data_IF_134703316947
#
_entry.id   IF_134703316947
#
_cell.length_a   1.000
_cell.length_b   1.000
_cell.length_c   1.000
_cell.angle_alpha   90.00
_cell.angle_beta   90.00
_cell.angle_gamma   90.00
#
_symmetry.space_group_name_H-M   'P 1'
#
loop_
_entity.id
_entity.type
_entity.pdbx_description
1 polymer ?
#
# COMPACT_ATOMS: atom_id res chain seq x y z
N UNK A 1 -10.96 -1.64 -11.51
CA UNK A 1 -10.94 -3.32 -11.62
C UNK A 1 -12.01 -3.97 -10.81
N UNK A 2 -12.59 -3.60 -9.74
CA UNK A 2 -13.32 -4.21 -8.73
C UNK A 2 -15.12 -4.26 -9.77
N UNK A 3 -15.41 -2.78 -10.41
CA UNK A 3 -16.52 -2.91 -11.28
C UNK A 3 -16.56 -3.76 -12.45
N UNK A 4 -15.34 -4.00 -12.76
CA UNK A 4 -15.13 -4.83 -14.22
C UNK A 4 -15.21 -5.84 -13.95
N UNK A 5 -14.72 -6.86 -12.44
CA UNK A 5 -14.85 -8.02 -12.22
C UNK A 5 -16.25 -8.48 -11.94
N UNK A 6 -17.03 -7.09 -11.02
CA UNK A 6 -18.42 -7.53 -10.64
C UNK A 6 -18.94 -7.47 -12.26
N UNK A 7 -19.10 -6.76 -12.84
CA UNK A 7 -19.71 -7.13 -14.14
C UNK A 7 -19.38 -8.21 -15.21
N UNK A 8 -18.14 -8.84 -14.84
CA UNK A 8 -17.96 -10.02 -15.86
C UNK A 8 -17.87 -11.16 -15.16
N UNK A 9 -18.02 -11.28 -13.70
CA UNK A 9 -17.61 -12.54 -12.85
C UNK A 9 -18.66 -12.58 -11.61
N UNK A 10 -19.26 -11.82 -11.87
CA UNK A 10 -20.46 -11.81 -10.29
C UNK A 10 -21.85 -12.33 -10.43
N UNK A 11 -22.37 -13.31 -11.92
CA UNK A 11 -23.21 -14.34 -12.17
C UNK A 11 -22.38 -15.53 -12.37
N UNK A 12 -21.45 -15.77 -11.85
CA UNK A 12 -20.41 -17.12 -12.34
C UNK A 12 -19.86 -17.40 -10.61
N UNK A 13 -19.37 -16.29 -10.57
CA UNK A 13 -18.23 -16.70 -9.01
C UNK A 13 -19.27 -15.95 -7.61
N UNK A 14 -19.21 -16.83 -6.76
CA UNK A 14 -19.87 -16.05 -5.56
C UNK A 14 -19.38 -14.93 -5.03
N UNK A 15 -17.58 -15.21 -5.42
CA UNK A 15 -16.66 -13.84 -4.49
C UNK A 15 -16.61 -13.12 -5.10
N UNK A 16 -17.65 -12.77 -5.90
CA UNK A 16 -17.84 -11.32 -7.23
C UNK A 16 -19.41 -11.07 -6.47
N UNK A 17 -20.62 -11.91 -6.22
CA UNK A 17 -21.99 -11.09 -6.74
C UNK A 17 -22.21 -9.98 -6.72
N UNK A 18 -21.35 -9.32 -5.36
CA UNK A 18 -21.46 -7.73 -4.93
C UNK A 18 -20.46 -6.63 -4.99
N UNK A 19 -20.63 -5.73 -5.38
CA UNK A 19 -19.31 -5.00 -5.50
C UNK A 19 -18.79 -4.88 -4.01
N UNK A 20 -19.10 -4.51 -2.99
CA UNK A 20 -18.23 -4.58 -1.78
C UNK A 20 -17.58 -5.98 -1.58
N UNK A 21 -18.14 -7.50 -2.13
CA UNK A 21 -17.23 -8.57 -1.80
C UNK A 21 -16.42 -8.60 -2.65
N UNK A 22 -16.74 -8.06 -4.29
CA UNK A 22 -15.81 -8.15 -5.47
C UNK A 22 -14.16 -7.08 -4.59
N UNK A 23 -14.67 -6.00 -4.35
CA UNK A 23 -13.70 -5.44 -3.78
C UNK A 23 -12.72 -5.96 -2.72
N UNK A 24 -13.13 -6.39 -1.78
CA UNK A 24 -12.72 -7.26 -0.69
C UNK A 24 -11.76 -8.09 -1.12
N UNK A 25 -12.38 -9.16 -1.93
CA UNK A 25 -11.93 -10.30 -2.63
C UNK A 25 -10.49 -9.99 -3.15
N UNK A 26 -11.06 -8.93 -4.30
CA UNK A 26 -9.59 -8.29 -5.13
C UNK A 26 -8.42 -7.91 -4.01
N UNK A 27 -8.53 -7.40 -3.00
CA UNK A 27 -8.00 -6.33 -2.09
C UNK A 27 -7.11 -7.48 -1.26
N UNK A 28 -7.94 -8.47 -0.95
CA UNK A 28 -7.40 -9.65 -0.58
C UNK A 28 -6.05 -10.13 -1.48
N UNK A 29 -6.68 -10.74 -2.48
CA UNK A 29 -5.64 -10.98 -3.59
C UNK A 29 -4.26 -10.46 -3.80
N UNK A 30 -4.64 -9.35 -3.49
CA UNK A 30 -3.55 -8.24 -3.83
C UNK A 30 -2.40 -7.92 -2.83
N UNK A 31 -3.17 -8.21 -1.50
CA UNK A 31 -1.92 -8.29 -0.43
C UNK A 31 -1.47 -9.31 0.31
N UNK A 32 -2.32 -10.36 0.48
CA UNK A 32 -2.28 -11.48 1.61
C UNK A 32 -2.19 -12.92 0.93
N UNK A 33 -3.44 -12.91 0.39
CA UNK A 33 -3.46 -14.14 -1.14
C UNK A 33 -5.03 -14.37 -1.40
N UNK A 34 -5.09 -15.26 -2.47
CA UNK A 34 -6.32 -15.70 -3.56
C UNK A 34 -7.12 -16.76 -2.81
N UNK A 35 -7.72 -16.88 -1.97
CA UNK A 35 -8.65 -18.26 -1.64
C UNK A 35 -9.99 -17.56 -1.66
N UNK A 36 -10.95 -18.66 -2.19
CA UNK A 36 -11.94 -18.87 -2.88
C UNK A 36 -13.06 -19.24 -0.95
N UNK A 37 -14.17 -19.16 -1.37
CA UNK A 37 -15.13 -19.57 -0.22
C UNK A 37 -15.31 -20.93 0.17
N UNK A 38 -14.45 -21.41 -0.89
CA UNK A 38 -14.82 -23.16 -1.00
C UNK A 38 -12.97 -23.74 -0.34
N UNK A 39 -12.38 -22.74 -0.04
CA UNK A 39 -10.79 -22.62 0.34
C UNK A 39 -10.12 -22.99 -0.91
N UNK A 40 -10.32 -23.44 -2.10
CA UNK A 40 -9.28 -23.55 -3.14
C UNK A 40 -8.83 -22.23 -3.98
N UNK A 41 -7.96 -22.41 -4.01
CA UNK A 41 -6.99 -20.97 -4.72
C UNK A 41 -7.39 -20.69 -6.03
N UNK A 42 -8.45 -19.53 -5.62
CA UNK A 42 -9.09 -18.47 -6.51
C UNK A 42 -8.43 -17.98 -8.11
N UNK A 43 -7.04 -17.66 -7.85
CA UNK A 43 -6.22 -17.43 -8.79
C UNK A 43 -6.30 -18.76 -10.03
N UNK A 44 -6.03 -19.84 -9.40
CA UNK A 44 -5.81 -21.04 -10.21
C UNK A 44 -7.08 -21.74 -10.87
N UNK A 45 -8.16 -21.38 -10.03
CA UNK A 45 -9.59 -21.31 -10.40
C UNK A 45 -10.27 -20.49 -11.80
N UNK A 46 -9.39 -19.52 -11.29
CA UNK A 46 -9.77 -18.33 -12.63
C UNK A 46 -9.23 -18.91 -13.46
N UNK A 47 -7.87 -19.27 -14.08
CA UNK A 47 -6.55 -19.66 -14.55
C UNK A 47 -7.17 -20.80 -15.41
N UNK A 48 -7.59 -21.72 -14.80
CA UNK A 48 -8.91 -23.00 -15.38
C UNK A 48 -9.66 -22.51 -16.50
N UNK A 49 -10.73 -21.56 -15.51
CA UNK A 49 -11.95 -21.28 -16.43
C UNK A 49 -12.02 -20.48 -17.56
N UNK A 50 -10.80 -18.99 -17.27
CA UNK A 50 -10.79 -18.05 -18.28
C UNK A 50 -9.30 -17.87 -18.98
N UNK A 51 -8.53 -18.60 -18.83
CA UNK A 51 -7.14 -19.16 -19.37
C UNK A 51 -5.67 -18.26 -18.98
N UNK A 52 -4.79 -18.09 -20.26
CA UNK A 52 -3.59 -17.84 -19.17
C UNK A 52 -3.88 -16.18 -19.37
N UNK A 53 -4.20 -15.46 -20.54
CA UNK A 53 -4.28 -14.06 -20.39
C UNK A 53 -5.04 -13.66 -19.13
N UNK A 54 -5.63 -14.53 -18.55
CA UNK A 54 -6.49 -13.47 -16.79
C UNK A 54 -5.06 -13.62 -15.57
N UNK A 55 -4.17 -15.04 -16.09
CA UNK A 55 -3.00 -14.88 -14.81
C UNK A 55 -2.52 -13.75 -15.76
N UNK A 56 -2.06 -13.20 -16.39
CA UNK A 56 -0.83 -12.37 -16.72
C UNK A 56 -1.41 -10.82 -16.36
N UNK A 57 -2.89 -10.56 -17.06
CA UNK A 57 -2.85 -9.34 -16.00
C UNK A 57 -3.34 -9.59 -14.71
N UNK A 58 -3.37 -10.64 -13.86
CA UNK A 58 -3.61 -10.69 -12.37
C UNK A 58 -2.48 -10.59 -12.09
N UNK A 59 -1.24 -11.07 -12.74
CA UNK A 59 0.16 -10.66 -12.28
C UNK A 59 0.65 -9.41 -12.32
N UNK A 60 0.44 -8.78 -13.29
CA UNK A 60 0.94 -7.53 -13.83
C UNK A 60 0.05 -6.76 -13.07
N UNK A 61 -1.39 -6.78 -12.05
CA UNK A 61 -1.90 -5.79 -11.51
C UNK A 61 -1.23 -5.94 -10.24
N UNK A 62 -0.79 -7.00 -9.77
CA UNK A 62 -0.43 -7.56 -8.57
C UNK A 62 0.53 -6.81 -7.92
N UNK A 63 1.88 -7.30 -9.24
CA UNK A 63 3.02 -6.44 -9.38
C UNK A 63 3.39 -4.70 -9.26
N UNK A 64 2.17 -4.56 -10.25
CA UNK A 64 2.22 -3.03 -10.16
C UNK A 64 1.47 -2.05 -8.60
N UNK A 65 1.07 -3.01 -7.76
CA UNK A 65 0.12 -2.89 -6.75
C UNK A 65 1.18 -2.86 -5.73
N UNK A 66 1.85 -3.97 -5.41
CA UNK A 66 2.54 -4.39 -4.44
C UNK A 66 3.67 -3.71 -4.45
N UNK A 67 4.56 -3.67 -6.03
CA UNK A 67 5.74 -3.16 -6.10
C UNK A 67 5.79 -1.15 -6.40
N UNK A 68 5.04 -1.21 -6.72
CA UNK A 68 4.75 0.66 -7.39
C UNK A 68 4.14 1.00 -6.20
N UNK A 69 2.48 0.57 -5.74
CA UNK A 69 1.73 1.68 -5.03
C UNK A 69 2.07 1.72 -3.89
N UNK A 70 2.56 0.22 -3.16
CA UNK A 70 2.99 0.38 -2.01
C UNK A 70 4.05 0.82 -1.79
N UNK A 71 5.48 1.28 -2.37
CA UNK A 71 6.69 1.74 -2.35
C UNK A 71 6.56 3.36 -2.60
N UNK A 72 5.57 3.71 -3.54
CA UNK A 72 5.01 4.98 -3.57
C UNK A 72 4.73 5.83 -2.37
N UNK A 73 3.50 5.11 -1.92
CA UNK A 73 2.97 4.99 -0.79
C UNK A 73 3.95 5.42 0.20
N UNK A 74 5.12 4.88 0.60
CA UNK A 74 6.30 4.27 1.97
C UNK A 74 7.02 5.49 1.19
N UNK A 75 7.26 5.79 0.10
CA UNK A 75 8.09 6.85 0.07
C UNK A 75 7.45 8.54 0.59
N UNK A 76 6.29 8.44 0.16
CA UNK A 76 5.26 9.78 0.36
C UNK A 76 5.36 10.30 2.42
N UNK A 77 5.31 8.69 2.74
CA UNK A 77 4.98 8.68 4.20
C UNK A 77 6.29 8.83 4.97
N UNK A 78 7.10 8.27 3.94
CA UNK A 78 9.17 8.66 4.83
C UNK A 78 9.26 10.12 4.49
N UNK A 79 8.79 10.79 3.26
CA UNK A 79 9.33 12.35 3.01
C UNK A 79 8.20 13.05 4.24
N UNK A 80 6.88 12.80 4.61
CA UNK A 80 6.56 13.49 5.22
C UNK A 80 6.95 13.13 6.45
N UNK A 81 7.44 12.18 7.06
CA UNK A 81 7.89 11.68 8.71
C UNK A 81 9.12 12.66 8.61
N UNK A 82 9.98 12.33 7.31
CA UNK A 82 11.17 13.03 7.64
C UNK A 82 11.22 15.03 7.32
N UNK A 83 10.02 14.98 6.51
CA UNK A 83 10.27 16.77 6.82
C UNK A 83 9.55 17.65 8.34
N UNK A 84 8.95 16.85 8.83
CA UNK A 84 8.46 16.70 10.31
C UNK A 84 9.55 16.96 11.18
N UNK A 85 10.35 16.01 11.00
CA UNK A 85 11.21 15.88 11.76
C UNK A 85 12.58 16.93 11.46
N UNK A 86 12.54 17.22 10.21
CA UNK A 86 13.31 18.59 9.97
C UNK A 86 13.01 19.62 10.59
N UNK A 87 11.90 19.71 10.63
CA UNK A 87 11.71 20.75 11.21
C UNK A 87 11.88 21.09 12.69
N UNK A 88 11.46 20.09 13.29
CA UNK A 88 11.95 20.03 14.94
C UNK A 88 13.22 19.77 15.04
N UNK A 89 14.13 19.22 14.35
CA UNK A 89 15.84 19.60 14.63
C UNK A 89 16.07 21.23 13.94
N UNK A 90 15.43 21.59 13.21
CA UNK A 90 16.27 23.16 12.71
C UNK A 90 15.56 24.16 14.10
N UNK A 91 14.48 23.97 14.63
CA UNK A 91 14.55 24.64 16.19
C UNK A 91 15.20 24.06 17.29
N UNK A 92 15.15 22.59 17.41
CA UNK A 92 16.80 21.91 18.42
C UNK A 92 17.87 22.80 18.06
N UNK A 93 18.62 22.87 16.85
CA UNK A 93 20.09 23.86 16.66
C UNK A 93 20.07 24.84 16.90
N UNK A 94 18.36 25.40 17.25
CA UNK A 94 18.80 27.09 17.12
C UNK A 94 18.52 27.18 18.97
N UNK A 95 17.67 26.40 19.33
CA UNK A 95 18.18 26.60 20.81
C UNK A 95 19.53 25.99 21.67
N UNK A 96 20.18 25.17 21.13
CA UNK A 96 21.25 24.54 21.47
C UNK A 96 22.31 26.18 21.35
N UNK A 97 22.50 26.59 19.68
CA UNK A 97 23.40 27.69 19.48
C UNK A 97 23.19 28.53 20.39
N UNK A 98 21.76 29.31 21.04
CA UNK A 98 21.87 30.20 22.44
C UNK A 98 22.23 29.68 23.50
N UNK A 99 22.10 28.29 23.74
CA UNK A 99 22.59 27.60 25.06
C UNK A 99 23.74 28.06 24.92
N UNK A 100 24.59 27.53 24.25
CA UNK A 100 26.05 27.58 23.98
C UNK A 100 26.50 29.16 24.03
N UNK A 101 25.80 29.73 23.30
CA UNK A 101 26.41 31.45 23.70
C UNK A 101 26.30 31.93 25.22
N UNK A 102 25.01 31.91 25.89
CA UNK A 102 24.66 31.91 26.94
C UNK A 102 26.18 31.43 27.79
N UNK A 103 26.38 30.09 28.00
CA UNK A 103 27.46 29.13 28.56
C UNK A 103 28.84 29.67 28.55
N UNK A 104 28.86 30.66 27.14
CA UNK A 104 30.35 31.26 26.81
C UNK A 104 30.70 32.45 27.67
N UNK A 105 29.37 33.24 27.32
CA UNK A 105 29.66 34.35 28.36
C UNK A 105 29.28 34.20 29.95
N UNK A 106 28.92 33.53 30.37
CA UNK A 106 28.80 33.30 31.46
C UNK A 106 30.23 32.39 32.34
N UNK A 107 31.26 32.06 31.15
CA UNK A 107 32.31 31.32 31.15
C UNK A 107 33.60 32.63 31.33
N UNK A 108 33.02 33.96 30.85
CA UNK A 108 34.44 35.01 30.27
C UNK A 108 33.54 36.26 31.86
N UNK A 109 33.06 36.14 32.25
CA UNK A 109 32.71 36.56 33.32
C UNK A 109 32.86 35.97 35.27
#
# INVERSE_FOLDING_TARGET
VGVVTTNLLGEREPEFRNMIRSMFTLFRCWTEGCIADDGTPLSERLRERYGPAWVIFHVLTTMFITVGLFNLITAIVIDNVVNSQLHLKEIDMVERSAEIELKFKHLFT
#
